data_IF_639829067478
#
_entry.id   IF_639829067478
#
_cell.length_a   1.000
_cell.length_b   1.000
_cell.length_c   1.000
_cell.angle_alpha   90.00
_cell.angle_beta   90.00
_cell.angle_gamma   90.00
#
_symmetry.space_group_name_H-M   'P 1'
#
loop_
_entity.id
_entity.type
_entity.pdbx_description
1 polymer ?
#
# COMPACT_ATOMS: atom_id res chain seq x y z
N UNK A 1 27.11 -6.52 19.13
CA UNK A 1 25.51 -7.34 18.61
C UNK A 1 25.19 -6.97 17.11
N UNK A 2 25.49 -7.24 16.05
CA UNK A 2 25.66 -7.00 14.91
C UNK A 2 23.77 -7.66 14.66
N UNK A 3 22.87 -6.07 14.54
CA UNK A 3 21.36 -6.17 14.24
C UNK A 3 21.22 -7.18 12.70
N UNK A 4 20.23 -8.17 13.23
CA UNK A 4 20.16 -9.18 11.44
C UNK A 4 19.70 -8.02 10.85
N UNK A 5 20.11 -8.13 9.16
CA UNK A 5 19.63 -7.24 8.54
C UNK A 5 17.92 -7.27 8.34
N UNK A 6 17.47 -5.95 8.28
CA UNK A 6 16.12 -5.83 8.33
C UNK A 6 15.29 -6.70 7.36
N UNK A 7 14.00 -6.96 7.57
CA UNK A 7 13.99 -7.63 6.44
C UNK A 7 12.43 -6.69 6.07
N UNK A 8 12.55 -5.63 4.44
CA UNK A 8 11.46 -4.74 4.34
C UNK A 8 10.14 -5.52 3.08
N UNK A 9 9.23 -5.58 3.70
CA UNK A 9 8.14 -6.24 2.69
C UNK A 9 7.03 -4.83 1.68
N UNK A 10 7.65 -4.66 0.66
CA UNK A 10 6.72 -3.81 -0.03
C UNK A 10 5.53 -4.26 -0.72
N UNK A 11 4.36 -4.32 -0.71
CA UNK A 11 3.36 -4.54 -1.43
C UNK A 11 2.96 -3.23 -2.39
N UNK A 12 2.34 -4.05 -3.75
CA UNK A 12 2.34 -3.01 -4.76
C UNK A 12 3.42 -2.96 -5.63
N UNK A 13 5.12 -3.66 -5.29
CA UNK A 13 6.20 -3.20 -5.33
C UNK A 13 6.41 -3.06 -6.86
N UNK A 14 5.63 -3.53 -7.97
CA UNK A 14 5.91 -4.10 -9.01
C UNK A 14 4.76 -3.05 -9.84
N UNK A 15 4.24 -1.87 -9.23
CA UNK A 15 3.46 -0.99 -9.70
C UNK A 15 4.64 0.71 -9.65
N UNK A 16 4.13 1.84 -10.36
CA UNK A 16 4.74 2.81 -10.23
C UNK A 16 5.31 3.78 -9.05
N UNK A 17 4.47 3.48 -8.24
CA UNK A 17 5.17 4.34 -7.18
C UNK A 17 6.16 3.21 -6.16
N UNK A 18 5.68 2.01 -6.17
CA UNK A 18 6.16 0.40 -5.12
C UNK A 18 7.52 0.64 -5.92
N UNK A 19 7.58 0.19 -7.10
CA UNK A 19 9.22 0.19 -7.62
C UNK A 19 9.71 0.96 -7.50
N UNK A 20 9.55 2.43 -7.46
CA UNK A 20 10.30 3.72 -7.01
C UNK A 20 10.78 3.52 -5.55
N UNK A 21 9.81 2.43 -4.71
CA UNK A 21 10.52 2.88 -3.33
C UNK A 21 10.88 1.59 -3.18
N UNK A 22 11.19 0.40 -4.15
CA UNK A 22 11.89 -0.67 -4.15
C UNK A 22 13.32 -0.37 -4.44
N UNK A 23 13.50 0.31 -5.61
CA UNK A 23 14.69 1.23 -5.69
C UNK A 23 15.14 1.38 -4.91
N UNK A 24 14.87 2.82 -4.25
CA UNK A 24 15.56 3.60 -3.49
C UNK A 24 16.00 3.02 -1.81
N UNK A 25 15.07 2.05 -1.52
CA UNK A 25 15.26 1.06 -0.27
C UNK A 25 16.59 0.21 -0.73
N UNK A 26 16.55 -0.88 -1.59
CA UNK A 26 18.00 -0.98 -2.45
C UNK A 26 19.19 -0.47 -2.29
N UNK A 27 19.14 0.70 -3.09
CA UNK A 27 19.99 1.39 -2.89
C UNK A 27 20.68 2.38 -1.92
N UNK A 28 19.84 2.65 -0.96
CA UNK A 28 20.29 3.32 0.47
C UNK A 28 20.52 2.34 1.58
N UNK A 29 19.78 1.02 1.30
CA UNK A 29 20.17 0.09 2.25
C UNK A 29 20.79 -0.85 1.86
N UNK A 30 22.02 -1.66 1.30
CA UNK A 30 22.03 -2.27 0.60
C UNK A 30 22.33 -3.84 1.69
N UNK A 31 21.85 -3.49 2.76
CA UNK A 31 22.04 -4.71 3.76
C UNK A 31 20.51 -5.03 4.37
N UNK A 32 19.35 -4.54 3.90
CA UNK A 32 17.98 -4.81 3.88
C UNK A 32 18.12 -5.90 2.62
N UNK A 33 16.77 -6.87 2.85
CA UNK A 33 16.14 -7.44 2.81
C UNK A 33 14.95 -7.34 2.13
N UNK A 34 15.06 -7.01 0.93
CA UNK A 34 13.77 -6.11 0.21
C UNK A 34 12.97 -7.79 -0.31
N UNK A 35 11.83 -7.30 0.31
CA UNK A 35 10.60 -8.84 -0.42
C UNK A 35 9.40 -7.83 -1.21
N UNK A 36 8.91 -7.99 -2.38
CA UNK A 36 7.88 -7.79 -2.88
C UNK A 36 6.38 -8.71 -3.22
N UNK A 37 5.56 -7.82 -2.91
CA UNK A 37 4.41 -8.79 -3.38
C UNK A 37 3.51 -7.52 -4.51
N UNK A 38 2.95 -8.42 -5.56
CA UNK A 38 2.14 -7.80 -6.26
C UNK A 38 1.04 -8.94 -6.71
N UNK A 39 -0.16 -8.36 -7.05
CA UNK A 39 -0.75 -9.68 -7.84
C UNK A 39 -0.33 -9.69 -9.80
N UNK A 40 0.15 -8.64 -9.75
CA UNK A 40 1.04 -8.37 -11.06
C UNK A 40 2.33 -8.67 -11.15
N UNK A 41 3.00 -9.73 -12.37
CA UNK A 41 4.22 -9.57 -12.17
C UNK A 41 5.21 -8.43 -12.74
N UNK A 42 6.40 -8.05 -12.09
CA UNK A 42 7.33 -6.95 -12.52
C UNK A 42 6.78 -6.39 -14.42
N UNK A 43 6.98 -5.88 -14.74
CA UNK A 43 6.59 -4.70 -15.95
C UNK A 43 7.72 -4.84 -16.48
N UNK A 44 8.61 -4.66 -18.05
CA UNK A 44 9.46 -4.06 -18.52
C UNK A 44 9.94 -2.52 -17.78
N UNK A 45 9.07 -1.58 -17.94
CA UNK A 45 9.18 -0.61 -17.16
C UNK A 45 9.85 -0.68 -16.26
N UNK A 46 9.01 -1.62 -15.32
CA UNK A 46 9.34 -1.36 -13.68
C UNK A 46 9.88 -2.49 -13.05
N UNK A 47 11.45 -2.82 -13.96
CA UNK A 47 12.17 -3.90 -13.19
C UNK A 47 12.61 -4.00 -12.03
N UNK A 48 12.29 -4.68 -11.05
CA UNK A 48 13.00 -4.83 -9.94
C UNK A 48 14.15 -5.22 -10.17
N UNK A 49 15.07 -4.70 -9.02
CA UNK A 49 16.62 -4.79 -8.78
C UNK A 49 16.97 -6.47 -8.19
N UNK A 50 18.23 -7.03 -8.78
CA UNK A 50 18.12 -8.19 -8.87
C UNK A 50 17.60 -9.34 -7.33
N UNK A 51 18.29 -7.99 -6.52
CA UNK A 51 18.67 -8.95 -4.47
C UNK A 51 17.11 -8.55 -4.52
N UNK A 52 16.17 -8.44 -5.18
CA UNK A 52 15.06 -8.52 -4.61
C UNK A 52 13.99 -9.91 -4.63
N UNK A 53 12.96 -10.17 -3.39
CA UNK A 53 12.38 -11.53 -3.83
C UNK A 53 10.70 -11.22 -4.01
N UNK A 54 10.49 -11.26 -5.36
CA UNK A 54 8.92 -11.25 -5.56
C UNK A 54 8.11 -12.46 -5.24
N UNK A 55 7.40 -11.98 -4.45
CA UNK A 55 6.02 -13.38 -4.38
C UNK A 55 4.83 -12.77 -5.36
N UNK A 56 4.15 -13.48 -6.25
CA UNK A 56 2.79 -13.02 -6.50
C UNK A 56 1.40 -13.50 -5.34
N UNK A 57 0.53 -12.38 -5.42
CA UNK A 57 -0.40 -12.53 -4.13
C UNK A 57 -1.61 -11.24 -4.08
N UNK A 58 -2.62 -12.32 -4.17
CA UNK A 58 -3.97 -10.88 -3.94
C UNK A 58 -3.67 -10.68 -2.46
N UNK A 59 -4.11 -9.55 -2.42
CA UNK A 59 -3.81 -8.33 -0.82
C UNK A 59 -5.56 -8.89 -0.45
N UNK A 60 -6.17 -9.82 -1.22
CA UNK A 60 -7.74 -9.84 -0.60
C UNK A 60 -7.88 -11.56 -0.04
N UNK A 61 -6.74 -12.35 -0.76
CA UNK A 61 -6.73 -13.27 0.08
C UNK A 61 -5.65 -13.33 1.35
N UNK A 62 -6.79 -13.44 2.28
CA UNK A 62 -6.60 -13.61 4.21
C UNK A 62 -5.31 -14.62 3.98
N UNK A 63 -5.62 -15.73 3.70
CA UNK A 63 -4.45 -16.70 3.76
C UNK A 63 -3.57 -16.82 3.10
N UNK A 64 -3.58 -16.25 2.33
CA UNK A 64 -2.20 -16.14 0.84
C UNK A 64 -1.24 -15.30 1.79
N UNK A 65 -1.86 -14.27 2.34
CA UNK A 65 -0.88 -13.36 3.11
C UNK A 65 -0.10 -13.93 3.87
N UNK A 66 -1.12 -14.67 5.27
CA UNK A 66 -0.58 -15.09 6.11
C UNK A 66 0.83 -16.26 5.78
N UNK A 67 0.51 -17.39 4.36
CA UNK A 67 1.75 -17.87 4.04
C UNK A 67 3.09 -16.65 3.96
N UNK A 68 2.75 -16.18 3.37
CA UNK A 68 3.39 -14.81 2.88
C UNK A 68 4.52 -14.18 3.77
N UNK A 69 3.55 -14.21 5.16
CA UNK A 69 4.45 -13.47 5.98
C UNK A 69 4.49 -14.61 6.84
N UNK A 70 5.09 -15.38 7.25
CA UNK A 70 5.12 -16.76 7.48
C UNK A 70 6.47 -17.18 6.93
N UNK A 71 6.38 -17.04 5.36
CA UNK A 71 7.75 -17.01 4.70
C UNK A 71 8.83 -16.48 4.92
N UNK A 72 8.24 -14.73 4.84
CA UNK A 72 9.23 -13.86 4.72
C UNK A 72 9.91 -13.18 6.12
N UNK A 73 8.52 -13.35 6.98
CA UNK A 73 9.10 -12.41 8.58
C UNK A 73 9.36 -11.39 8.58
N UNK A 74 8.66 -10.40 7.93
CA UNK A 74 8.83 -8.81 7.93
C UNK A 74 9.11 -8.16 8.67
N UNK A 75 9.86 -7.38 9.20
CA UNK A 75 10.10 -6.43 9.93
C UNK A 75 9.08 -5.24 9.76
N UNK A 76 9.35 -4.69 8.68
CA UNK A 76 8.75 -3.85 8.25
C UNK A 76 7.37 -3.63 6.96
N UNK A 77 6.65 -2.97 7.00
CA UNK A 77 5.78 -3.38 6.06
C UNK A 77 5.23 -1.89 5.08
N UNK A 78 5.81 -1.41 4.10
CA UNK A 78 5.70 -0.73 2.98
C UNK A 78 4.29 -0.75 2.26
N UNK A 79 3.12 -0.62 2.53
CA UNK A 79 2.13 -0.76 1.74
C UNK A 79 1.95 0.41 1.01
N UNK A 80 1.83 -0.04 -0.65
CA UNK A 80 2.03 1.26 -1.78
C UNK A 80 0.83 0.33 -2.49
N UNK A 81 0.51 -0.53 -1.89
CA UNK A 81 -0.90 -1.38 -3.23
C UNK A 81 -1.65 -0.72 -3.13
N UNK A 82 -2.53 -0.43 -4.47
CA UNK A 82 -3.89 0.22 -4.33
C UNK A 82 -4.55 0.46 -5.80
N UNK A 83 -5.53 0.43 -5.76
CA UNK A 83 -6.31 0.91 -7.57
C UNK A 83 -6.81 2.49 -7.21
N UNK A 84 -5.86 2.54 -8.34
CA UNK A 84 -6.22 4.28 -8.36
C UNK A 84 -6.74 4.12 -9.99
N UNK A 85 -8.29 4.40 -9.66
CA UNK A 85 -9.24 4.43 -10.74
C UNK A 85 -9.01 5.67 -12.00
N UNK A 86 -9.14 5.43 -12.94
CA UNK A 86 -8.97 6.93 -14.17
C UNK A 86 -10.14 7.95 -13.61
N UNK A 87 -9.96 9.12 -14.12
CA UNK A 87 -10.62 10.35 -13.70
C UNK A 87 -11.68 10.29 -13.80
N UNK A 88 -12.47 9.53 -14.90
CA UNK A 88 -14.03 9.50 -15.11
C UNK A 88 -14.58 8.32 -14.28
N UNK A 89 -13.57 7.36 -14.02
CA UNK A 89 -14.41 6.18 -13.45
C UNK A 89 -14.30 6.78 -11.59
N UNK A 90 -13.31 7.59 -11.01
CA UNK A 90 -14.25 8.06 -9.49
C UNK A 90 -15.13 8.71 -9.50
N UNK A 91 -15.63 9.41 -10.54
CA UNK A 91 -16.85 9.81 -9.79
C UNK A 91 -18.10 8.83 -10.73
N UNK A 92 -17.85 7.99 -11.17
CA UNK A 92 -18.92 7.20 -11.99
C UNK A 92 -19.38 5.96 -11.00
N UNK A 93 -18.46 6.10 -9.85
CA UNK A 93 -18.84 4.63 -9.24
C UNK A 93 -18.55 3.49 -9.70
N UNK A 94 -18.65 3.01 -11.08
CA UNK A 94 -19.03 1.60 -11.51
C UNK A 94 -17.86 1.30 -10.85
N UNK A 95 -16.59 1.34 -10.42
CA UNK A 95 -15.60 0.83 -10.06
C UNK A 95 -15.59 0.49 -8.65
N UNK A 96 -16.95 0.55 -8.00
CA UNK A 96 -16.42 0.91 -6.48
C UNK A 96 -16.26 -0.38 -6.12
N UNK A 97 -17.09 -1.21 -6.12
CA UNK A 97 -16.71 -2.81 -5.56
C UNK A 97 -15.55 -3.39 -6.05
N UNK A 98 -14.63 -2.99 -6.95
CA UNK A 98 -13.12 -3.19 -7.20
C UNK A 98 -12.17 -2.28 -6.22
N UNK A 99 -12.67 -1.31 -6.31
CA UNK A 99 -11.67 -0.56 -5.43
C UNK A 99 -11.93 -0.50 -4.22
N UNK A 100 -13.10 -0.84 -3.23
CA UNK A 100 -13.34 -1.06 -1.97
C UNK A 100 -13.21 -2.32 -1.62
N UNK A 101 -12.56 -3.84 -2.86
CA UNK A 101 -12.37 -4.73 -2.12
C UNK A 101 -10.69 -4.86 -2.07
N UNK A 102 -9.69 -3.96 -3.23
CA UNK A 102 -8.70 -3.96 -3.18
C UNK A 102 -8.00 -2.67 -2.05
N UNK A 103 -8.52 -1.58 -1.90
CA UNK A 103 -7.74 -0.70 -1.05
C UNK A 103 -8.46 -0.50 0.57
N UNK A 104 -9.73 -0.97 0.72
CA UNK A 104 -10.28 -1.20 1.59
C UNK A 104 -9.81 -2.28 2.08
N UNK A 105 -10.45 -3.30 1.82
CA UNK A 105 -10.65 -5.11 2.22
C UNK A 105 -9.03 -5.57 2.36
N UNK A 106 -8.00 -5.03 1.20
CA UNK A 106 -6.85 -5.73 0.70
C UNK A 106 -5.96 -4.67 1.89
N UNK A 107 -6.16 -3.47 2.45
CA UNK A 107 -5.20 -3.14 3.10
C UNK A 107 -5.66 -3.39 4.72
N UNK A 108 -6.69 -3.69 4.98
CA UNK A 108 -7.06 -4.11 6.38
C UNK A 108 -6.35 -5.38 6.67
N UNK A 109 -6.74 -6.59 5.83
CA UNK A 109 -5.84 -7.73 5.51
C UNK A 109 -4.68 -7.50 5.66
N UNK A 110 -4.15 -6.47 5.49
CA UNK A 110 -2.72 -6.44 5.37
C UNK A 110 -2.00 -5.84 6.68
N UNK A 111 -3.23 -4.99 7.15
CA UNK A 111 -2.93 -4.70 8.36
C UNK A 111 -2.92 -5.29 9.87
N UNK A 112 -4.04 -6.55 9.22
CA UNK A 112 -4.19 -7.44 10.21
C UNK A 112 -3.13 -8.78 10.71
N UNK A 113 -3.05 -8.85 9.08
CA UNK A 113 -1.38 -9.89 9.04
C UNK A 113 -0.02 -9.28 9.61
N UNK A 114 0.18 -8.05 9.63
CA UNK A 114 1.26 -7.32 9.93
C UNK A 114 1.32 -7.60 11.55
N UNK A 115 -0.06 -7.52 12.19
CA UNK A 115 -0.01 -7.17 13.64
C UNK A 115 0.22 -8.52 14.02
N UNK A 116 -0.55 -9.39 13.23
CA UNK A 116 -0.46 -10.64 13.91
C UNK A 116 0.94 -11.30 13.67
N UNK A 117 1.47 -10.80 12.48
CA UNK A 117 2.85 -11.72 12.61
C UNK A 117 4.41 -10.67 13.06
N UNK A 118 3.42 -10.17 13.99
CA UNK A 118 4.68 -8.93 14.90
C UNK A 118 5.73 -7.59 14.20
N UNK A 119 4.81 -7.37 13.01
CA UNK A 119 5.76 -6.37 12.29
C UNK A 119 6.50 -5.26 13.14
N UNK A 120 6.81 -4.42 12.86
CA UNK A 120 7.64 -3.61 13.99
C UNK A 120 7.22 -2.15 13.38
N UNK A 121 6.73 -1.68 12.02
CA UNK A 121 6.15 -0.37 11.89
C UNK A 121 5.46 -0.84 10.45
N UNK A 122 4.41 -0.64 10.26
CA UNK A 122 3.54 -0.10 8.77
C UNK A 122 3.68 1.10 8.22
N UNK A 123 3.71 1.18 7.30
CA UNK A 123 4.13 2.47 6.39
C UNK A 123 2.89 2.58 5.52
N UNK A 124 1.87 3.27 5.16
CA UNK A 124 0.86 3.41 4.30
C UNK A 124 0.56 4.22 3.47
N UNK A 125 0.61 4.45 2.31
CA UNK A 125 0.55 5.09 1.39
C UNK A 125 -0.63 5.70 1.06
N UNK A 126 -0.81 6.81 2.03
CA UNK A 126 -2.12 7.25 1.89
C UNK A 126 -2.29 8.75 0.55
N UNK A 127 -3.08 9.67 0.74
CA UNK A 127 -3.19 10.35 -0.93
C UNK A 127 -3.88 11.63 -0.46
N UNK A 128 -3.68 12.45 -0.80
CA UNK A 128 -4.32 13.82 -0.50
C UNK A 128 -5.87 14.14 -0.65
N UNK A 129 -6.37 13.13 -1.06
CA UNK A 129 -7.74 13.14 -1.37
C UNK A 129 -8.30 12.61 0.20
N UNK A 130 -7.68 11.76 0.83
CA UNK A 130 -8.02 11.61 2.45
C UNK A 130 -8.60 13.06 2.85
N UNK A 131 -7.72 14.26 2.53
CA UNK A 131 -7.74 15.53 3.32
C UNK A 131 -8.71 16.15 2.99
N UNK A 132 -8.91 16.32 1.35
CA UNK A 132 -10.05 16.76 0.69
C UNK A 132 -10.03 16.15 -0.92
N UNK A 133 -11.15 16.11 -1.70
CA UNK A 133 -11.22 15.83 -3.19
C UNK A 133 -12.13 16.42 -3.76
N UNK A 134 -12.73 17.38 -2.70
CA UNK A 134 -13.69 18.83 -3.79
C UNK A 134 -12.83 19.35 -4.27
N UNK A 135 -13.15 18.79 -5.91
CA UNK A 135 -12.72 19.84 -6.76
C UNK A 135 -13.27 21.30 -7.21
N UNK A 136 -14.18 21.89 -6.88
CA UNK A 136 -15.02 23.02 -6.95
C UNK A 136 -15.15 23.85 -5.46
N UNK A 137 -14.02 23.72 -5.13
CA UNK A 137 -13.35 24.40 -3.63
C UNK A 137 -11.89 24.52 -4.15
N UNK A 138 -11.60 25.34 -3.89
CA UNK A 138 -9.59 25.97 -3.75
C UNK A 138 -9.31 25.84 -2.00
N UNK A 139 -8.66 24.85 -2.00
CA UNK A 139 -8.28 24.77 -0.27
C UNK A 139 -7.01 25.02 -0.53
N UNK A 140 -6.73 25.96 -0.34
CA UNK A 140 -5.09 26.80 -0.11
C UNK A 140 -4.81 26.73 1.35
N UNK A 141 -3.24 25.77 1.29
CA UNK A 141 -2.50 26.23 2.18
C UNK A 141 -3.13 24.51 3.29
N UNK A 142 -3.53 23.85 2.54
CA UNK A 142 -4.42 22.26 3.24
C UNK A 142 -3.34 21.37 4.39
N UNK A 143 -3.26 20.95 5.26
CA UNK A 143 -2.22 19.87 6.05
C UNK A 143 -3.59 19.02 6.57
N UNK A 144 -2.72 17.80 7.36
CA UNK A 144 -3.26 17.02 7.88
C UNK A 144 -4.27 17.34 9.26
N UNK A 145 -4.43 18.40 9.42
CA UNK A 145 -5.15 18.62 10.73
C UNK A 145 -6.56 18.91 10.06
N UNK A 146 -6.75 19.26 8.47
CA UNK A 146 -7.97 19.11 7.67
C UNK A 146 -8.72 17.65 8.05
N UNK A 147 -9.45 17.31 8.85
CA UNK A 147 -10.63 16.52 8.80
C UNK A 147 -11.79 16.15 7.91
N UNK A 148 -11.58 15.09 7.13
CA UNK A 148 -12.46 15.62 5.82
C UNK A 148 -13.72 14.92 6.59
N UNK A 149 -15.00 16.00 6.88
CA UNK A 149 -16.34 15.88 6.68
C UNK A 149 -16.74 14.68 5.24
N UNK A 150 -15.87 14.99 4.40
CA UNK A 150 -16.82 13.71 3.35
C UNK A 150 -16.10 14.03 1.85
N UNK A 151 -15.47 12.70 1.59
CA UNK A 151 -14.73 12.70 0.47
C UNK A 151 -16.17 12.25 -1.43
N UNK A 152 -15.97 12.88 -1.93
CA UNK A 152 -16.44 13.07 -2.85
C UNK A 152 -16.30 11.60 -4.41
N UNK A 153 -14.86 11.68 -3.79
CA UNK A 153 -14.33 10.76 -4.90
C UNK A 153 -14.38 8.70 -4.32
N UNK A 154 -14.85 8.04 -4.76
CA UNK A 154 -14.83 6.29 -4.47
C UNK A 154 -13.49 5.78 -3.61
N UNK A 155 -12.44 6.74 -4.86
CA UNK A 155 -10.77 6.70 -4.08
C UNK A 155 -10.52 6.94 -2.79
N UNK A 156 -11.35 8.15 -2.72
CA UNK A 156 -11.04 8.85 -1.77
C UNK A 156 -11.00 8.51 -0.07
N UNK A 157 -12.77 8.33 -0.49
CA UNK A 157 -13.20 7.13 0.50
C UNK A 157 -12.72 6.02 0.57
N UNK A 158 -12.46 5.53 -0.32
CA UNK A 158 -12.12 3.77 0.00
C UNK A 158 -9.98 3.81 0.98
N UNK A 159 -9.82 5.35 1.06
CA UNK A 159 -8.30 5.38 1.30
C UNK A 159 -8.31 6.11 3.01
N UNK A 160 -10.04 6.59 2.92
CA UNK A 160 -9.76 6.90 4.43
C UNK A 160 -10.51 5.94 5.13
N UNK A 161 -11.16 5.23 5.36
CA UNK A 161 -12.00 4.17 6.11
C UNK A 161 -11.35 2.83 6.62
N UNK A 162 -9.74 2.37 5.67
CA UNK A 162 -8.87 1.59 6.59
C UNK A 162 -8.02 2.47 7.97
N UNK A 163 -7.71 3.30 8.08
CA UNK A 163 -7.43 3.91 8.97
C UNK A 163 -8.00 4.69 10.47
N UNK A 164 -9.56 4.42 9.68
CA UNK A 164 -10.28 5.13 11.11
C UNK A 164 -10.80 3.56 12.05
N UNK A 165 -10.22 2.44 11.85
CA UNK A 165 -10.61 1.40 12.84
C UNK A 165 -9.49 0.72 13.16
N UNK A 166 -8.18 1.74 13.88
CA UNK A 166 -7.01 1.31 14.54
C UNK A 166 -6.89 2.00 15.39
N UNK A 167 -8.04 3.18 15.54
CA UNK A 167 -7.51 4.51 16.39
C UNK A 167 -8.32 3.55 18.30
#
# INVERSE_FOLDING_TARGET
MTDSPKTVLVSGGTGFVGSAIVRALTEKHPDFRIAVIDQNPPRPEHVLPEKTWFTQVDLTSFEALEKVFEAIHPDVVVHAAGMVPGLVERWSRRLEPEVWKVNFEGTRNMLEVSQQSGVKAFIYTSTCCVVTDDTAIAHPNINEEWLPSLQSTIYGQSKVEPTNHHQ
#
